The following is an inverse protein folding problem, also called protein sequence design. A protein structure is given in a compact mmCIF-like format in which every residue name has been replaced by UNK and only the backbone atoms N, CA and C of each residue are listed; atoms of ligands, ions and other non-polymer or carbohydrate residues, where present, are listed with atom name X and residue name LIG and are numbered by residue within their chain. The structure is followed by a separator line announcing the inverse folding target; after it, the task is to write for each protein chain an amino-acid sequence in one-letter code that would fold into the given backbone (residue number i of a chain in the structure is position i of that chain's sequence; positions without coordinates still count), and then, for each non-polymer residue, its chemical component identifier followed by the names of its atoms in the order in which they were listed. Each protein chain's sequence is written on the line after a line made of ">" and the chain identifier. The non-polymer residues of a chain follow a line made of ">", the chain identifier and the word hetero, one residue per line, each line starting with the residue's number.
data_IF_071436997797
#
_entry.id   IF_071436997797
#
_cell.length_a   1.000
_cell.length_b   1.000
_cell.length_c   1.000
_cell.angle_alpha   90.00
_cell.angle_beta   90.00
_cell.angle_gamma   90.00
#
_symmetry.space_group_name_H-M   'P 1'
#
loop_
_entity.id
_entity.type
_entity.pdbx_description
1 polymer ?
#
# COMPACT_ATOMS: atom_id res chain seq x y z
N UNK A 1 -38.70 5.98 4.10
CA UNK A 1 -38.09 5.20 4.72
C UNK A 1 -36.92 5.14 2.83
N UNK A 2 -37.51 5.71 1.68
CA UNK A 2 -37.38 5.39 0.63
C UNK A 2 -36.09 6.55 0.52
N UNK A 3 -35.91 7.72 1.12
CA UNK A 3 -34.43 8.30 1.19
C UNK A 3 -33.39 7.75 1.44
N UNK A 4 -33.43 6.85 2.13
CA UNK A 4 -32.15 6.52 3.14
C UNK A 4 -31.23 5.70 1.74
N UNK A 5 -32.65 4.78 1.28
CA UNK A 5 -32.24 3.59 0.15
C UNK A 5 -31.83 4.07 -0.76
N UNK A 6 -31.88 6.20 -1.40
CA UNK A 6 -31.31 6.64 -2.62
C UNK A 6 -29.90 7.03 -2.53
N UNK A 7 -29.66 7.52 -1.03
CA UNK A 7 -28.35 8.35 -0.41
C UNK A 7 -26.86 7.29 -0.79
N UNK A 8 -27.59 6.63 -0.85
CA UNK A 8 -26.59 4.57 -0.16
C UNK A 8 -26.35 4.54 -1.66
N UNK A 9 -27.60 4.53 -2.83
CA UNK A 9 -26.88 4.03 -3.91
C UNK A 9 -26.01 5.86 -4.95
N UNK A 10 -26.03 6.53 -4.09
CA UNK A 10 -25.69 7.84 -4.86
C UNK A 10 -24.32 7.58 -4.86
N UNK A 11 -24.12 7.71 -3.41
CA UNK A 11 -22.76 7.74 -2.72
C UNK A 11 -22.16 6.19 -3.67
N UNK A 12 -22.39 5.59 -3.80
CA UNK A 12 -22.07 4.54 -4.85
C UNK A 12 -21.29 4.67 -5.94
N UNK A 13 -22.40 5.91 -6.69
CA UNK A 13 -22.17 6.17 -8.60
C UNK A 13 -20.63 7.22 -8.08
N UNK A 14 -20.23 7.89 -7.26
CA UNK A 14 -18.96 8.74 -6.77
C UNK A 14 -17.80 8.48 -7.31
N UNK A 15 -17.68 6.82 -6.39
CA UNK A 15 -16.47 6.15 -6.36
C UNK A 15 -15.97 5.26 -7.79
N UNK A 16 -16.57 5.44 -8.82
CA UNK A 16 -16.36 4.38 -10.22
C UNK A 16 -16.94 4.98 -11.32
N UNK A 17 -15.71 5.22 -12.02
CA UNK A 17 -15.53 4.88 -13.61
C UNK A 17 -13.65 4.16 -13.28
N UNK A 18 -13.61 2.97 -14.50
CA UNK A 18 -14.45 2.02 -15.16
C UNK A 18 -14.84 0.97 -14.81
N UNK A 19 -16.36 0.85 -15.29
CA UNK A 19 -17.53 -0.55 -15.67
C UNK A 19 -18.46 -0.26 -14.46
N UNK A 20 -18.88 0.71 -14.42
CA UNK A 20 -19.93 0.63 -13.17
C UNK A 20 -21.23 0.54 -14.33
N UNK A 21 -21.76 -0.43 -14.50
CA UNK A 21 -23.31 -0.94 -14.94
C UNK A 21 -23.84 -1.46 -14.14
N UNK A 22 -25.42 -0.83 -13.34
CA UNK A 22 -26.11 -1.34 -12.16
C UNK A 22 -26.63 -2.86 -13.46
N UNK A 23 -25.93 -3.98 -13.59
CA UNK A 23 -26.32 -5.04 -13.84
C UNK A 23 -26.53 -6.23 -13.76
N UNK A 24 -27.29 -6.81 -13.50
CA UNK A 24 -28.18 -8.18 -12.74
C UNK A 24 -26.89 -8.88 -12.69
N UNK A 25 -26.24 -8.89 -11.88
CA UNK A 25 -25.15 -9.79 -11.27
C UNK A 25 -24.28 -9.23 -10.18
N UNK A 26 -23.25 -9.98 -9.26
CA UNK A 26 -22.65 -9.60 -8.38
C UNK A 26 -21.19 -9.02 -8.88
N UNK A 27 -20.88 -7.94 -8.40
CA UNK A 27 -19.77 -7.31 -9.01
C UNK A 27 -18.69 -7.31 -8.49
N UNK A 28 -16.99 -7.38 -8.93
CA UNK A 28 -16.30 -7.82 -7.87
C UNK A 28 -15.40 -6.76 -8.34
N UNK A 29 -15.11 -6.01 -7.10
CA UNK A 29 -14.21 -4.85 -6.54
C UNK A 29 -12.67 -5.46 -6.65
N UNK A 30 -11.46 -4.90 -7.58
CA UNK A 30 -10.14 -5.04 -7.42
C UNK A 30 -9.30 -4.11 -6.57
N UNK A 31 -8.99 -4.09 -5.32
CA UNK A 31 -7.85 -3.26 -4.95
C UNK A 31 -6.41 -3.69 -4.84
N UNK A 32 -5.85 -2.95 -5.84
CA UNK A 32 -4.20 -3.26 -5.89
C UNK A 32 -3.79 -2.67 -4.03
N UNK A 33 -3.44 -3.51 -3.41
CA UNK A 33 -2.87 -3.63 -1.93
C UNK A 33 -1.38 -4.07 -2.07
N UNK A 34 -0.45 -4.18 -2.43
CA UNK A 34 1.27 -4.61 -2.47
C UNK A 34 1.66 -4.06 -3.90
N UNK A 35 2.72 -3.79 -3.96
CA UNK A 35 4.28 -3.50 -4.98
C UNK A 35 4.28 -4.36 -5.81
N UNK A 36 3.68 -5.89 -6.13
CA UNK A 36 3.86 -6.35 -7.01
C UNK A 36 2.31 -6.57 -7.89
N UNK A 37 2.49 -7.18 -8.77
CA UNK A 37 2.00 -7.81 -9.63
C UNK A 37 0.55 -8.37 -9.02
N UNK A 38 -0.88 -9.04 -8.66
CA UNK A 38 -1.40 -9.87 -8.28
C UNK A 38 -1.55 -9.91 -7.00
N UNK A 39 -0.78 -8.94 -6.26
CA UNK A 39 -1.31 -8.65 -4.72
C UNK A 39 -2.70 -7.58 -4.37
N UNK A 40 -3.59 -8.29 -4.87
CA UNK A 40 -4.74 -7.58 -5.17
C UNK A 40 -5.98 -8.32 -3.95
N UNK A 41 -6.45 -7.00 -3.49
CA UNK A 41 -7.80 -7.64 -2.36
C UNK A 41 -8.72 -7.64 -3.64
N UNK A 42 -9.70 -8.42 -3.55
CA UNK A 42 -10.96 -8.94 -4.33
C UNK A 42 -12.06 -8.80 -3.49
N UNK A 43 -12.96 -7.73 -3.52
CA UNK A 43 -14.31 -7.44 -2.57
C UNK A 43 -15.61 -7.62 -3.19
N UNK A 44 -16.08 -8.47 -3.16
CA UNK A 44 -17.44 -8.74 -3.77
C UNK A 44 -18.81 -8.32 -3.54
N UNK A 45 -19.25 -7.54 -4.07
CA UNK A 45 -20.75 -6.80 -4.16
C UNK A 45 -21.66 -7.74 -4.60
N UNK A 46 -22.72 -8.08 -3.71
CA UNK A 46 -24.30 -8.17 -4.60
C UNK A 46 -25.20 -7.55 -4.74
N UNK A 47 -25.97 -7.96 -5.52
CA UNK A 47 -27.02 -6.98 -6.05
C UNK A 47 -28.53 -6.83 -4.78
N UNK A 48 -28.70 -5.35 -4.53
CA UNK A 48 -28.93 -5.37 -3.14
C UNK A 48 -30.58 -4.62 -3.85
N UNK A 49 -30.86 -5.33 -4.54
CA UNK A 49 -32.32 -4.85 -5.38
C UNK A 49 -33.92 -6.14 -4.82
N UNK A 50 -34.95 -4.85 -4.88
CA UNK A 50 -35.90 -5.80 -3.82
C UNK A 50 -35.98 -7.10 -4.02
N UNK A 51 -36.05 -7.39 -5.88
CA UNK A 51 -36.23 -8.93 -6.50
C UNK A 51 -34.98 -9.91 -5.75
N UNK A 52 -33.44 -8.82 -5.64
CA UNK A 52 -32.26 -10.16 -5.10
C UNK A 52 -32.61 -10.32 -3.83
N UNK A 53 -33.29 -9.05 -3.17
CA UNK A 53 -33.53 -9.11 -1.57
C UNK A 53 -34.74 -10.37 -1.12
N UNK A 54 -35.67 -10.61 -2.32
CA UNK A 54 -36.42 -11.42 -2.59
C UNK A 54 -37.73 -10.88 -1.57
N UNK A 55 -37.90 -9.33 -1.40
CA UNK A 55 -38.82 -8.60 -1.11
C UNK A 55 -39.76 -7.63 -2.02
N UNK A 56 -39.59 -8.32 -3.23
CA UNK A 56 -40.30 -7.29 -4.11
C UNK A 56 -41.84 -7.30 -4.16
N UNK A 57 -42.43 -8.56 -4.04
CA UNK A 57 -43.64 -9.03 -3.50
C UNK A 57 -44.48 -8.86 -2.01
N UNK A 58 -43.91 -8.22 -1.34
CA UNK A 58 -44.42 -8.24 0.04
C UNK A 58 -46.00 -8.00 0.27
N UNK A 59 -46.33 -9.14 0.56
CA UNK A 59 -48.17 -8.82 0.78
C UNK A 59 -48.16 -8.57 2.24
N UNK A 60 -48.83 -7.51 2.76
CA UNK A 60 -49.49 -7.62 4.03
C UNK A 60 -51.01 -7.26 4.32
N UNK A 61 -51.57 -7.58 3.40
CA UNK A 61 -53.22 -7.17 3.53
C UNK A 61 -53.81 -8.70 4.18
N UNK A 62 -53.25 -9.37 4.34
CA UNK A 62 -53.33 -10.64 5.66
C UNK A 62 -53.00 -10.77 6.71
N UNK A 63 -53.21 -11.60 8.11
CA UNK A 63 -52.55 -11.70 9.05
C UNK A 63 -51.22 -12.64 8.78
N UNK A 64 -51.49 -13.50 8.16
CA UNK A 64 -50.61 -14.75 7.37
C UNK A 64 -49.34 -14.34 7.19
N UNK A 65 -50.33 -13.11 5.63
CA UNK A 65 -49.12 -12.91 4.49
C UNK A 65 -48.33 -12.00 5.35
N UNK A 66 -48.67 -10.81 6.22
CA UNK A 66 -47.96 -10.06 7.24
C UNK A 66 -46.77 -11.04 7.89
N UNK A 67 -47.05 -12.21 8.47
CA UNK A 67 -46.11 -12.49 9.27
C UNK A 67 -45.16 -13.43 8.53
N UNK A 68 -45.61 -13.81 7.28
CA UNK A 68 -44.51 -14.48 6.07
C UNK A 68 -43.40 -13.31 5.27
N UNK A 69 -44.27 -11.86 5.44
CA UNK A 69 -43.23 -10.30 4.94
C UNK A 69 -42.85 -9.83 5.82
N UNK A 70 -42.96 -10.39 7.32
CA UNK A 70 -41.65 -9.73 8.24
C UNK A 70 -40.52 -11.15 8.14
N UNK A 71 -40.88 -12.48 8.15
CA UNK A 71 -40.28 -12.92 7.38
C UNK A 71 -38.81 -13.29 6.22
N UNK A 72 -39.68 -12.69 5.65
CA UNK A 72 -38.55 -12.86 4.38
C UNK A 72 -37.76 -10.65 4.52
N UNK A 73 -38.64 -10.23 4.94
CA UNK A 73 -37.69 -8.55 5.61
C UNK A 73 -36.54 -9.07 6.28
N UNK A 74 -36.53 -9.84 7.62
CA UNK A 74 -35.69 -10.19 8.70
C UNK A 74 -34.46 -11.31 7.77
N UNK A 75 -34.62 -11.71 6.64
CA UNK A 75 -34.22 -12.70 5.71
C UNK A 75 -33.02 -11.51 5.02
N UNK A 76 -33.69 -10.27 3.94
CA UNK A 76 -33.34 -9.94 3.55
C UNK A 76 -32.16 -9.04 4.52
N UNK A 77 -32.75 -8.30 5.35
CA UNK A 77 -31.45 -7.11 6.56
C UNK A 77 -29.94 -8.27 6.87
N UNK A 78 -31.02 -9.82 7.19
CA UNK A 78 -29.70 -10.69 7.64
C UNK A 78 -28.26 -10.89 6.11
N UNK A 79 -29.19 -10.66 4.91
CA UNK A 79 -28.16 -10.82 3.73
C UNK A 79 -27.50 -9.36 3.88
N UNK A 80 -27.97 -8.66 4.37
CA UNK A 80 -27.28 -7.05 3.93
C UNK A 80 -26.14 -7.24 5.18
N UNK A 81 -26.76 -7.15 6.14
CA UNK A 81 -25.76 -7.48 7.45
C UNK A 81 -24.52 -8.63 6.85
N UNK A 82 -24.59 -9.36 6.74
CA UNK A 82 -23.22 -10.06 5.79
C UNK A 82 -22.80 -9.97 5.13
N UNK A 83 -22.87 -8.73 4.21
CA UNK A 83 -22.37 -7.89 3.27
C UNK A 83 -21.77 -6.96 3.45
N UNK A 84 -22.65 -6.12 4.84
CA UNK A 84 -21.78 -5.02 5.35
C UNK A 84 -20.25 -5.51 6.34
N UNK A 85 -20.61 -6.69 7.08
CA UNK A 85 -19.86 -7.30 7.84
C UNK A 85 -18.94 -7.87 6.48
N UNK A 86 -18.75 -8.34 5.61
CA UNK A 86 -17.66 -8.50 4.87
C UNK A 86 -16.63 -7.34 4.49
N UNK A 87 -17.47 -6.28 3.75
CA UNK A 87 -16.93 -5.12 3.99
C UNK A 87 -15.94 -4.00 5.18
N UNK A 88 -16.51 -4.83 5.94
CA UNK A 88 -15.43 -4.37 7.34
C UNK A 88 -14.59 -4.94 7.66
N UNK A 89 -14.70 -6.16 7.31
CA UNK A 89 -13.48 -7.35 7.49
C UNK A 89 -12.77 -6.74 6.16
N UNK A 90 -12.71 -6.81 5.02
CA UNK A 90 -12.05 -6.01 3.63
C UNK A 90 -11.23 -4.81 4.55
N UNK A 91 -12.09 -4.21 4.84
CA UNK A 91 -11.62 -2.76 5.15
C UNK A 91 -10.42 -3.23 6.47
N UNK A 92 -10.98 -3.47 7.11
CA UNK A 92 -9.96 -3.98 8.25
C UNK A 92 -8.50 -4.95 7.77
N UNK A 93 -8.52 -5.87 6.89
CA UNK A 93 -7.38 -6.31 6.27
C UNK A 93 -7.13 -5.37 5.27
N UNK A 94 -7.31 -4.06 4.67
CA UNK A 94 -7.05 -2.74 3.85
C UNK A 94 -5.65 -2.03 5.05
N UNK A 95 -6.62 -2.07 5.83
CA UNK A 95 -6.04 -0.79 7.16
C UNK A 95 -4.56 -1.68 7.75
N UNK A 96 -4.71 -2.97 7.89
CA UNK A 96 -4.09 -3.72 8.47
C UNK A 96 -2.33 -3.99 7.22
N UNK A 97 -2.80 -4.27 6.26
CA UNK A 97 -2.02 -4.22 4.56
C UNK A 97 -1.11 -2.94 4.74
N UNK A 98 -1.63 -1.86 4.65
CA UNK A 98 -1.07 -0.35 4.80
C UNK A 98 -0.28 -0.24 5.68
N UNK A 99 -0.70 -0.98 6.53
CA UNK A 99 0.77 -0.25 7.91
C UNK A 99 1.49 -1.39 7.80
N UNK A 100 1.40 -2.50 7.45
CA UNK A 100 2.55 -3.22 7.34
C UNK A 100 3.74 -2.85 6.16
N UNK A 101 2.90 -2.15 4.63
CA UNK A 101 3.36 -1.84 3.95
C UNK A 101 4.00 -0.07 4.16
N UNK A 102 3.58 0.36 5.20
CA UNK A 102 4.04 1.61 5.87
C UNK A 102 5.38 1.23 6.49
N UNK A 103 5.68 0.17 7.37
CA UNK A 103 6.63 -0.31 7.87
C UNK A 103 7.80 -0.55 7.14
N UNK A 104 7.04 -1.50 6.31
CA UNK A 104 8.32 -2.15 5.06
C UNK A 104 9.26 -0.84 3.77
N UNK A 105 7.93 0.42 3.69
CA UNK A 105 8.67 1.03 3.47
C UNK A 105 10.00 1.46 4.11
N UNK A 106 9.49 2.23 5.60
CA UNK A 106 10.08 2.64 6.35
C UNK A 106 11.66 1.67 6.65
N UNK A 107 11.53 0.42 6.59
CA UNK A 107 12.58 -0.26 6.95
C UNK A 107 13.60 -0.09 5.24
N UNK A 108 12.68 -0.36 4.79
CA UNK A 108 13.84 -0.38 2.90
C UNK A 108 14.28 1.09 2.98
N UNK A 109 13.58 1.77 3.18
CA UNK A 109 14.40 3.17 3.01
C UNK A 109 15.60 3.58 4.66
N UNK A 110 15.66 3.10 5.27
CA UNK A 110 16.34 2.89 6.76
C UNK A 110 18.26 2.22 6.25
N UNK A 111 17.24 1.14 5.33
CA UNK A 111 18.22 0.15 4.83
C UNK A 111 19.19 0.99 3.67
N UNK A 112 18.43 1.43 2.66
CA UNK A 112 19.14 2.06 1.48
C UNK A 112 20.25 3.70 1.85
N UNK A 113 19.24 3.95 2.60
CA UNK A 113 19.91 5.46 2.84
C UNK A 113 21.36 5.02 4.01
N UNK A 114 21.87 3.53 4.59
CA UNK A 114 22.62 3.30 5.42
C UNK A 114 23.48 2.24 4.21
N UNK A 115 23.13 1.97 3.05
CA UNK A 115 23.82 0.91 2.22
C UNK A 115 25.02 3.00 1.13
N UNK A 116 23.47 3.52 0.88
CA UNK A 116 24.10 4.79 0.37
C UNK A 116 25.46 6.11 1.65
N UNK A 117 25.34 5.80 3.02
CA UNK A 117 25.72 6.27 3.51
C UNK A 117 27.09 5.85 3.71
N UNK A 118 27.34 4.77 3.44
CA UNK A 118 28.40 3.81 3.72
C UNK A 118 29.30 3.48 2.18
N UNK A 119 28.74 4.01 1.29
CA UNK A 119 29.31 4.11 -0.02
C UNK A 119 29.90 5.11 -0.59
N UNK A 120 29.26 6.23 0.41
CA UNK A 120 29.78 7.65 0.47
C UNK A 120 30.82 7.56 1.77
N UNK A 121 31.05 7.13 2.45
CA UNK A 121 32.20 7.49 3.67
C UNK A 121 33.36 6.59 3.03
N UNK A 122 33.04 5.13 2.61
CA UNK A 122 34.32 4.56 1.44
C UNK A 122 34.63 5.24 0.45
N UNK A 123 34.11 6.23 -0.20
CA UNK A 123 34.51 6.74 -1.83
C UNK A 123 35.16 8.15 -0.91
N UNK A 124 34.80 8.50 0.47
CA UNK A 124 35.23 9.74 0.81
C UNK A 124 36.81 9.33 1.80
N UNK A 125 36.76 8.05 2.06
CA UNK A 125 38.17 7.65 2.70
C UNK A 125 38.86 7.17 2.26
N UNK A 126 38.59 6.88 0.52
CA UNK A 126 39.67 6.11 -0.26
C UNK A 126 39.72 7.87 -0.66
N UNK A 127 39.23 8.88 -1.36
CA UNK A 127 39.63 10.41 -1.58
C UNK A 127 41.04 10.87 -0.92
N UNK A 128 40.45 10.76 0.82
CA UNK A 128 41.18 10.64 1.77
C UNK A 128 42.40 10.33 1.76
N UNK A 129 42.73 9.39 1.47
CA UNK A 129 43.99 8.17 1.20
C UNK A 129 44.43 8.80 0.50
N UNK A 130 44.01 8.81 -0.86
CA UNK A 130 44.80 9.07 -2.01
C UNK A 130 45.32 10.77 -1.98
N UNK A 131 44.76 11.85 -1.01
CA UNK A 131 44.91 13.03 -1.01
C UNK A 131 46.80 12.93 -0.07
N UNK A 132 46.10 12.01 1.23
CA UNK A 132 47.47 11.56 2.15
C UNK A 132 48.96 11.42 1.67
N UNK A 133 48.77 10.14 0.61
CA UNK A 133 49.31 9.68 -0.06
C UNK A 133 50.29 10.82 -1.38
N UNK A 134 49.40 11.47 -1.58
CA UNK A 134 50.25 12.65 -3.03
C UNK A 134 51.15 13.41 -1.59
N UNK A 135 50.17 13.97 -0.45
CA UNK A 135 51.21 15.07 0.14
C UNK A 135 52.50 14.22 0.41
N UNK A 136 52.39 13.04 1.10
CA UNK A 136 53.54 11.82 1.99
C UNK A 136 54.11 11.92 0.67
N UNK A 137 53.99 11.79 -0.69
CA UNK A 137 54.83 11.35 -1.95
C UNK A 137 55.72 12.60 -2.38
N UNK A 138 55.27 13.63 -1.67
CA UNK A 138 55.23 15.49 -2.24
C UNK A 138 56.85 15.04 -1.22
N UNK A 139 56.51 15.03 -0.01
CA UNK A 139 57.10 15.58 1.36
C UNK A 139 58.39 14.37 0.91
N UNK A 140 57.94 13.33 0.64
CA UNK A 140 59.28 11.90 1.14
C UNK A 140 60.32 12.33 0.28
N UNK A 141 59.67 12.61 -1.55
CA UNK A 141 60.90 13.04 -2.60
C UNK A 141 61.77 14.30 -2.37
N UNK A 142 60.98 15.52 -1.53
CA UNK A 142 61.80 16.46 -1.04
C UNK A 142 62.93 15.86 0.22
N UNK A 143 62.12 15.27 0.55
CA UNK A 143 63.09 14.32 2.30
C UNK A 143 64.40 13.90 1.22
N UNK A 144 64.05 12.54 0.38
CA UNK A 144 65.37 11.67 -0.68
C UNK A 144 66.00 12.77 -1.29
N UNK A 145 65.57 13.92 -2.12
CA UNK A 145 66.42 15.27 -2.46
C UNK A 145 67.52 15.84 -1.77
N UNK A 146 66.92 16.09 -0.25
CA UNK A 146 67.53 16.47 0.46
C UNK A 146 68.64 15.85 1.48
N UNK A 147 68.23 14.17 1.63
CA UNK A 147 69.54 13.52 1.81
C UNK A 147 70.29 13.14 0.37
N UNK A 148 70.08 12.83 -0.32
CA UNK A 148 71.34 13.01 -1.28
C UNK A 148 72.20 14.35 -1.62
N UNK A 149 72.00 15.56 -1.57
CA UNK A 149 73.02 16.40 -1.34
C UNK A 149 73.70 16.09 -0.24
N UNK A 150 73.05 15.92 1.00
CA UNK A 150 73.98 15.86 1.72
C UNK A 150 75.23 14.70 1.89
N UNK A 151 74.58 13.44 1.50
CA UNK A 151 75.80 12.42 0.60
C UNK A 151 77.15 12.85 -0.07
N UNK A 152 76.35 13.82 -1.23
CA UNK A 152 77.10 14.02 -1.78
C UNK A 152 78.19 15.36 -1.43
N UNK A 153 78.11 16.43 -0.51
CA UNK A 153 78.72 16.83 0.64
C UNK A 153 79.49 16.32 1.41
N UNK A 154 79.53 15.04 1.17
CA UNK A 154 80.51 14.07 2.24
C UNK A 154 81.48 13.11 1.61
N UNK A 155 81.34 13.41 -0.06
CA UNK A 155 82.32 12.84 -1.01
C UNK A 155 82.66 13.48 -1.81
N UNK A 156 83.07 15.02 -1.60
CA UNK A 156 83.93 16.10 -2.17
C UNK A 156 84.27 16.72 -0.90
#
# INVERSE_FOLDING_TARGET
>A
MRYQVESIVVLSKILQKPNLRPGSGSTVFKFQIGANANETLAVRTNSFSTTSLGIKDLDVTSFANSQRAITEVDKALALIDFERSSFGAAMNRMESTVNNLNNQKENLSASFSRIRDTDYAQATADLSRLQIIQQASASLLTQANQSGTLALSLLG
#
